data_IF_277447979348
#
_entry.id   IF_277447979348
#
_cell.length_a   1.000
_cell.length_b   1.000
_cell.length_c   1.000
_cell.angle_alpha   90.00
_cell.angle_beta   90.00
_cell.angle_gamma   90.00
#
_symmetry.space_group_name_H-M   'P 1'
#
loop_
_entity.id
_entity.type
_entity.pdbx_description
1 polymer ?
#
# COMPACT_ATOMS: atom_id res chain seq x y z
N UNK A 1 -2.42 -16.02 25.23
CA UNK A 1 -1.09 -16.62 24.46
C UNK A 1 -0.37 -15.88 23.62
N UNK A 2 0.55 -15.14 23.40
CA UNK A 2 1.12 -14.45 22.60
C UNK A 2 1.34 -15.28 21.56
N UNK A 3 1.19 -14.89 20.41
CA UNK A 3 0.93 -15.16 19.09
C UNK A 3 2.51 -15.38 18.14
N UNK A 4 2.97 -16.75 18.42
CA UNK A 4 4.58 -16.82 17.89
C UNK A 4 4.52 -15.87 16.47
N UNK A 5 5.80 -14.94 16.00
CA UNK A 5 6.71 -15.03 15.10
C UNK A 5 7.01 -15.83 14.15
N UNK A 6 7.34 -16.26 13.47
CA UNK A 6 7.89 -16.47 12.38
C UNK A 6 8.48 -15.42 11.07
N UNK A 7 10.09 -15.86 10.95
CA UNK A 7 10.58 -14.87 9.47
C UNK A 7 10.58 -15.88 8.59
N UNK A 8 9.52 -15.11 7.51
CA UNK A 8 9.69 -15.89 6.18
C UNK A 8 10.58 -15.44 5.39
N UNK A 9 11.30 -16.21 4.66
CA UNK A 9 12.38 -15.85 3.46
C UNK A 9 11.77 -15.82 2.45
N UNK A 10 11.82 -14.99 1.53
CA UNK A 10 11.61 -15.39 -0.07
C UNK A 10 12.15 -14.63 -0.90
N UNK A 11 12.73 -16.26 -1.79
CA UNK A 11 13.36 -15.81 -2.85
C UNK A 11 12.95 -15.71 -4.05
N UNK A 12 13.94 -15.76 -5.31
CA UNK A 12 13.21 -15.87 -6.51
C UNK A 12 14.51 -17.05 -7.15
N UNK A 13 13.65 -18.14 -7.76
CA UNK A 13 15.00 -18.68 -8.61
C UNK A 13 15.10 -18.66 -10.05
N UNK A 14 15.50 -19.03 -10.23
CA UNK A 14 16.14 -19.32 -12.15
C UNK A 14 14.70 -19.59 -12.99
N UNK A 15 14.11 -20.74 -12.31
CA UNK A 15 12.52 -20.74 -13.37
C UNK A 15 11.73 -19.21 -13.32
N UNK A 16 12.17 -18.35 -12.43
CA UNK A 16 11.50 -17.96 -12.15
C UNK A 16 10.33 -17.64 -10.90
N UNK A 17 9.94 -18.59 -10.21
CA UNK A 17 9.22 -19.21 -9.09
C UNK A 17 9.46 -18.53 -7.73
N UNK A 18 9.11 -17.67 -6.80
CA UNK A 18 9.33 -17.65 -5.90
C UNK A 18 8.89 -19.42 -4.78
N UNK A 19 10.72 -19.43 -3.89
CA UNK A 19 10.52 -20.01 -3.05
C UNK A 19 10.34 -18.71 -1.68
N UNK A 20 9.84 -19.42 -0.74
CA UNK A 20 9.52 -18.91 0.50
C UNK A 20 10.07 -20.53 1.22
N UNK A 21 10.86 -19.78 2.57
CA UNK A 21 11.07 -21.05 3.70
C UNK A 21 11.25 -20.52 5.06
N UNK A 22 10.88 -20.99 6.11
CA UNK A 22 11.05 -20.85 7.93
C UNK A 22 12.16 -21.10 8.46
N UNK A 23 13.39 -20.54 8.40
CA UNK A 23 13.93 -21.04 8.86
C UNK A 23 14.46 -21.44 10.40
N UNK A 24 13.75 -21.01 11.17
CA UNK A 24 13.33 -21.51 12.24
C UNK A 24 13.12 -22.86 12.24
N UNK A 25 12.00 -23.11 11.28
CA UNK A 25 11.69 -24.68 10.92
C UNK A 25 11.98 -25.14 9.81
N UNK A 26 13.11 -26.24 10.67
CA UNK A 26 13.48 -27.27 9.45
C UNK A 26 12.61 -27.79 8.47
N UNK A 27 13.07 -27.98 7.58
CA UNK A 27 12.06 -28.51 6.57
C UNK A 27 11.08 -27.46 6.03
N UNK A 28 10.64 -26.68 6.63
CA UNK A 28 9.38 -25.83 6.11
C UNK A 28 9.70 -24.42 4.99
N UNK A 29 9.74 -25.15 3.60
CA UNK A 29 9.61 -24.65 2.78
C UNK A 29 8.65 -24.83 1.66
N UNK A 30 8.63 -23.98 0.77
CA UNK A 30 7.40 -24.25 -0.66
C UNK A 30 7.78 -23.49 -1.56
N UNK A 31 6.78 -23.59 -2.78
CA UNK A 31 7.21 -22.98 -3.81
C UNK A 31 5.98 -21.51 -4.31
N UNK A 32 5.88 -21.28 -4.71
CA UNK A 32 4.89 -20.52 -5.56
C UNK A 32 5.16 -19.71 -6.78
N UNK A 33 4.37 -19.56 -8.27
CA UNK A 33 4.44 -18.90 -8.70
C UNK A 33 4.26 -17.19 -8.86
N UNK A 34 3.84 -16.60 -7.27
CA UNK A 34 3.43 -15.31 -7.52
C UNK A 34 4.08 -15.16 -5.90
N UNK A 35 4.21 -14.30 -5.22
CA UNK A 35 4.61 -13.82 -3.81
C UNK A 35 3.44 -14.57 -3.27
N UNK A 36 1.97 -13.95 -3.78
CA UNK A 36 0.35 -14.51 -2.95
C UNK A 36 0.34 -16.16 -2.72
N UNK A 37 0.61 -16.87 -3.78
CA UNK A 37 0.58 -18.42 -3.94
C UNK A 37 1.38 -18.61 -3.08
N UNK A 38 2.89 -18.09 -2.69
CA UNK A 38 4.30 -18.83 -1.61
C UNK A 38 3.79 -18.06 -0.40
N UNK A 39 3.01 -17.50 -0.34
CA UNK A 39 2.15 -16.82 1.49
C UNK A 39 1.33 -17.57 1.73
N UNK A 40 0.38 -18.19 1.12
CA UNK A 40 -0.74 -19.43 1.03
C UNK A 40 0.15 -20.31 1.31
N UNK A 41 0.71 -20.85 0.61
CA UNK A 41 1.43 -22.01 0.87
C UNK A 41 2.63 -22.08 2.30
N UNK A 42 3.61 -21.12 2.25
CA UNK A 42 4.08 -20.99 3.44
C UNK A 42 3.58 -21.18 4.85
N UNK A 43 2.27 -20.55 5.06
CA UNK A 43 1.38 -20.57 6.22
C UNK A 43 1.01 -22.37 6.21
N UNK A 44 0.52 -23.00 5.06
CA UNK A 44 0.21 -24.51 5.49
C UNK A 44 1.47 -25.15 5.61
N UNK A 45 2.33 -25.07 4.67
CA UNK A 45 3.61 -26.01 5.42
C UNK A 45 4.18 -25.11 6.56
N UNK A 46 3.52 -24.36 7.13
CA UNK A 46 4.33 -24.27 8.74
C UNK A 46 2.99 -24.83 9.75
N UNK A 47 2.20 -25.15 9.28
CA UNK A 47 0.80 -25.24 9.96
C UNK A 47 0.69 -27.37 10.19
N UNK A 48 1.76 -27.98 9.39
CA UNK A 48 2.46 -29.09 9.27
C UNK A 48 4.10 -29.60 10.69
N UNK A 49 3.96 -28.39 11.20
CA UNK A 49 4.76 -28.20 12.19
C UNK A 49 5.01 -27.70 13.64
N UNK A 50 3.51 -26.58 13.37
CA UNK A 50 3.18 -25.70 14.67
C UNK A 50 1.93 -25.95 14.52
N UNK A 51 0.82 -26.17 15.99
CA UNK A 51 -0.70 -26.02 15.85
C UNK A 51 -0.73 -24.66 15.40
N UNK A 52 -0.31 -23.35 15.78
CA UNK A 52 -0.55 -22.13 15.47
C UNK A 52 -0.62 -21.66 14.68
N UNK A 53 0.29 -21.71 13.42
CA UNK A 53 0.15 -21.31 12.13
C UNK A 53 -0.53 -20.42 11.60
N UNK A 54 -2.09 -20.82 11.94
CA UNK A 54 -2.82 -19.50 11.09
C UNK A 54 -3.12 -18.40 12.03
N UNK A 55 -2.57 -18.20 13.61
CA UNK A 55 -2.24 -16.92 14.50
C UNK A 55 -0.93 -16.77 14.34
N UNK A 56 0.01 -17.09 13.93
CA UNK A 56 1.17 -17.08 13.80
C UNK A 56 1.54 -15.64 12.86
N UNK A 57 2.22 -14.56 13.58
CA UNK A 57 2.85 -13.43 12.62
C UNK A 57 4.19 -13.62 11.70
N UNK A 58 3.82 -13.81 10.66
CA UNK A 58 4.58 -13.96 9.80
C UNK A 58 5.39 -13.01 9.03
N UNK A 59 6.96 -12.54 9.79
CA UNK A 59 7.58 -11.61 8.91
C UNK A 59 8.21 -11.70 8.07
N UNK A 60 7.96 -11.16 6.82
CA UNK A 60 8.58 -11.50 5.07
C UNK A 60 9.99 -10.53 5.31
N UNK A 61 11.05 -11.72 4.64
CA UNK A 61 11.51 -11.39 4.23
C UNK A 61 12.19 -11.43 2.63
N UNK A 62 11.98 -10.44 2.07
CA UNK A 62 11.70 -10.23 0.28
C UNK A 62 13.04 -10.23 -0.22
N UNK A 63 13.72 -11.07 -0.33
CA UNK A 63 15.02 -10.97 -1.29
C UNK A 63 15.29 -10.38 -2.89
N UNK A 64 15.35 -8.91 -2.44
CA UNK A 64 16.11 -8.70 -3.84
C UNK A 64 17.30 -8.19 -4.08
N UNK A 65 17.77 -8.18 -5.18
CA UNK A 65 19.26 -6.83 -5.38
C UNK A 65 18.84 -5.85 -4.70
N UNK A 66 19.95 -5.20 -4.42
CA UNK A 66 19.83 -3.69 -4.50
C UNK A 66 19.52 -2.74 -4.79
N UNK A 67 20.16 -2.72 -6.25
CA UNK A 67 19.32 -2.50 -7.26
C UNK A 67 17.81 -2.42 -7.22
N UNK A 68 17.40 -3.32 -7.51
CA UNK A 68 16.08 -3.22 -7.81
C UNK A 68 15.40 -2.88 -6.25
N UNK A 69 15.52 -3.10 -5.26
CA UNK A 69 15.13 -2.26 -3.68
C UNK A 69 15.15 -1.02 -4.26
N UNK A 70 16.46 -0.31 -4.85
CA UNK A 70 16.42 1.07 -5.10
C UNK A 70 14.78 1.64 -6.00
N UNK A 71 15.41 1.04 -6.73
CA UNK A 71 14.12 1.83 -7.80
C UNK A 71 12.86 1.55 -7.45
N UNK A 72 12.52 0.12 -6.69
CA UNK A 72 11.22 0.23 -5.93
C UNK A 72 11.15 1.33 -4.95
N UNK A 73 11.51 1.88 -3.88
CA UNK A 73 11.93 2.62 -3.09
C UNK A 73 11.47 4.49 -3.89
N UNK A 74 12.70 4.48 -4.74
CA UNK A 74 12.11 5.80 -5.55
C UNK A 74 11.17 5.97 -6.23
N UNK A 75 9.94 4.58 -6.39
CA UNK A 75 8.97 4.70 -7.13
C UNK A 75 8.18 4.95 -5.92
N UNK A 76 8.24 4.28 -5.18
CA UNK A 76 7.18 4.46 -3.78
C UNK A 76 7.73 6.02 -2.97
N UNK A 77 8.52 6.58 -2.83
CA UNK A 77 9.00 7.87 -2.42
C UNK A 77 8.13 8.85 -3.61
N UNK A 78 8.33 8.99 -5.47
CA UNK A 78 7.55 9.74 -5.97
C UNK A 78 6.37 9.53 -5.88
N UNK A 79 5.48 8.49 -5.79
CA UNK A 79 3.79 8.73 -5.13
C UNK A 79 3.75 8.77 -4.34
N UNK A 80 4.25 8.71 -2.86
CA UNK A 80 3.85 9.22 -1.94
C UNK A 80 4.06 11.23 -1.54
N UNK A 81 4.87 11.02 -2.36
CA UNK A 81 4.80 13.03 -2.72
C UNK A 81 3.70 13.48 -3.50
N UNK A 82 3.72 12.84 -4.45
CA UNK A 82 2.52 13.12 -5.55
C UNK A 82 1.22 13.38 -4.93
N UNK A 83 0.58 11.99 -4.07
CA UNK A 83 -0.69 12.20 -3.30
C UNK A 83 -0.36 13.17 -1.83
N UNK A 84 0.66 13.73 -1.25
CA UNK A 84 1.05 14.31 -0.77
C UNK A 84 0.54 15.69 -1.12
N UNK A 85 0.93 16.06 -2.31
CA UNK A 85 0.98 17.15 -2.95
C UNK A 85 -0.84 17.50 -3.27
N UNK A 86 -1.17 16.30 -4.08
CA UNK A 86 -2.35 16.31 -4.42
C UNK A 86 -3.35 16.51 -3.40
N UNK A 87 -3.06 15.60 -1.94
CA UNK A 87 -4.52 16.07 -0.76
C UNK A 87 -3.98 17.78 -0.63
N UNK A 88 -2.53 18.24 -0.11
CA UNK A 88 -2.73 19.84 -0.35
C UNK A 88 -3.27 20.59 -1.09
N UNK A 89 -3.17 19.89 -2.32
CA UNK A 89 -3.68 20.94 -3.28
C UNK A 89 -4.97 21.13 -3.34
N UNK A 90 -5.84 20.07 -2.81
CA UNK A 90 -7.68 19.79 -2.97
C UNK A 90 -7.84 20.41 -1.68
N UNK A 91 -6.99 20.73 -0.70
CA UNK A 91 -7.34 21.19 0.94
C UNK A 91 -7.38 22.80 0.43
N UNK A 92 -6.23 23.43 -0.29
CA UNK A 92 -6.27 24.27 -0.69
C UNK A 92 -7.83 25.05 -1.85
N UNK A 93 -7.78 23.93 -2.43
CA UNK A 93 -9.05 24.12 -3.41
C UNK A 93 -9.81 24.06 -2.73
N UNK A 94 -10.63 23.34 -1.87
CA UNK A 94 -11.95 23.18 -0.83
C UNK A 94 -11.98 24.49 -0.15
N UNK A 95 -11.15 24.85 0.71
CA UNK A 95 -10.89 26.38 1.76
C UNK A 95 -11.38 27.62 0.43
N UNK A 96 -10.34 27.74 -0.71
CA UNK A 96 -10.70 28.70 -1.30
C UNK A 96 -12.26 28.55 -1.78
N UNK A 97 -12.94 27.34 -2.31
CA UNK A 97 -14.23 27.18 -2.86
C UNK A 97 -15.04 28.08 -1.33
N UNK A 98 -15.03 27.66 -0.12
CA UNK A 98 -15.55 27.41 0.81
C UNK A 98 -15.66 28.92 1.01
N UNK A 99 -14.36 29.86 1.01
CA UNK A 99 -14.44 30.98 1.20
C UNK A 99 -14.82 32.34 0.08
N UNK A 100 -15.21 31.40 -0.78
CA UNK A 100 -15.86 32.33 -2.18
C UNK A 100 -16.99 32.34 -1.87
N UNK A 101 -17.61 31.13 -1.20
CA UNK A 101 -19.61 31.30 -1.28
C UNK A 101 -19.48 31.69 -0.03
N UNK A 102 -19.10 31.27 1.27
CA UNK A 102 -19.19 31.34 2.84
C UNK A 102 -19.02 33.63 2.96
N UNK A 103 -18.19 33.44 2.82
CA UNK A 103 -17.27 35.07 2.67
C UNK A 103 -17.87 35.96 1.77
N UNK A 104 -17.46 35.62 0.89
CA UNK A 104 -18.09 36.82 -0.90
C UNK A 104 -19.48 36.49 -0.93
N UNK A 105 -19.84 35.34 -0.47
CA UNK A 105 -21.52 35.12 -0.85
C UNK A 105 -21.38 34.97 -2.90
N UNK A 106 -20.79 34.15 -3.14
CA UNK A 106 -20.95 34.13 -5.04
C UNK A 106 -21.28 32.85 -5.31
N UNK A 107 -22.05 32.87 -5.60
CA UNK A 107 -22.86 32.00 -6.48
C UNK A 107 -22.04 30.90 -7.02
N UNK A 108 -22.06 29.53 -6.94
CA UNK A 108 -21.31 28.12 -7.47
C UNK A 108 -21.28 28.34 -9.17
N UNK A 109 -21.44 29.58 -9.57
CA UNK A 109 -20.99 29.11 -11.14
C UNK A 109 -19.89 30.05 -11.03
N UNK A 110 -19.93 31.23 -10.45
CA UNK A 110 -18.97 32.39 -10.60
C UNK A 110 -17.78 31.74 -9.86
N UNK A 111 -18.06 31.13 -8.96
CA UNK A 111 -16.70 30.19 -8.07
C UNK A 111 -16.37 29.67 -8.78
N UNK A 112 -17.01 28.35 -9.56
CA UNK A 112 -16.20 27.32 -10.22
C UNK A 112 -15.69 28.07 -11.51
N UNK A 113 -16.36 29.40 -11.94
CA UNK A 113 -15.16 29.87 -12.82
C UNK A 113 -13.63 30.67 -12.57
N UNK A 114 -14.39 31.08 -11.07
CA UNK A 114 -12.55 31.71 -10.79
C UNK A 114 -11.56 31.00 -10.80
N UNK A 115 -12.09 29.55 -9.76
CA UNK A 115 -11.55 28.42 -9.83
C UNK A 115 -11.14 27.20 -10.37
N UNK A 116 -11.75 27.76 -12.02
CA UNK A 116 -11.22 26.57 -13.00
C UNK A 116 -11.70 25.31 -13.17
N UNK A 117 -12.68 25.38 -12.23
CA UNK A 117 -13.53 24.04 -12.02
C UNK A 117 -14.77 23.83 -12.50
N UNK A 118 -15.43 22.63 -12.75
CA UNK A 118 -17.09 22.31 -12.72
C UNK A 118 -17.51 23.08 -11.55
N UNK A 119 -18.81 23.01 -11.95
CA UNK A 119 -19.93 23.38 -10.87
C UNK A 119 -19.89 22.59 -10.06
N UNK A 120 -20.09 21.10 -10.64
CA UNK A 120 -20.21 20.20 -9.94
C UNK A 120 -19.05 19.71 -8.89
N UNK A 121 -18.03 19.95 -9.09
CA UNK A 121 -17.01 19.47 -8.23
C UNK A 121 -17.24 20.84 -7.52
N UNK A 122 -17.16 21.83 -7.19
CA UNK A 122 -17.52 23.17 -6.84
C UNK A 122 -18.37 22.77 -5.71
N UNK A 123 -20.02 22.11 -5.93
CA UNK A 123 -20.76 21.66 -4.93
C UNK A 123 -20.35 20.44 -4.10
N UNK A 124 -19.69 19.74 -4.65
CA UNK A 124 -18.89 18.49 -3.94
C UNK A 124 -17.59 19.14 -3.10
N UNK A 125 -17.39 20.28 -3.30
CA UNK A 125 -16.33 20.46 -2.27
C UNK A 125 -16.26 21.18 -0.77
N UNK A 126 -17.76 21.70 -1.29
CA UNK A 126 -18.59 22.50 -0.17
C UNK A 126 -19.30 21.50 0.71
N UNK A 127 -19.82 20.44 0.28
CA UNK A 127 -20.73 19.62 1.10
C UNK A 127 -19.82 18.43 1.75
N UNK A 128 -18.57 17.94 1.13
CA UNK A 128 -17.96 17.37 1.96
C UNK A 128 -16.90 17.99 2.96
#
# INVERSE_FOLDING_TARGET
MKDRKYRVVFERDESGAWIARVPSVRGCHTHGRTLDQARRRIREALGLWVDDADRAELVEDIRLPTSIKEVISRSRESRREAENRRAKAQEATSRAARTLVDDLHLGLRDTAELLGLSHQRVQQLIRG
#
